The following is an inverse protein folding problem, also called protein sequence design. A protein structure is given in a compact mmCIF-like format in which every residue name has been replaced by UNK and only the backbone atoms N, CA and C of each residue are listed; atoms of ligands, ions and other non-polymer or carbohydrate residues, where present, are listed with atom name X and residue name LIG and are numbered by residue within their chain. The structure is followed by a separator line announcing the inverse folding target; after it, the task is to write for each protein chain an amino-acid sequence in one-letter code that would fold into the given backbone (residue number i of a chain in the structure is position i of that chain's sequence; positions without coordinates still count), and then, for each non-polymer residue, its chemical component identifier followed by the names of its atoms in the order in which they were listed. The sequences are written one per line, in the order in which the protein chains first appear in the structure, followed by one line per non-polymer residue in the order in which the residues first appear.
data_IF_884635997871
#
_entry.id   IF_884635997871
#
_cell.length_a   1.000
_cell.length_b   1.000
_cell.length_c   1.000
_cell.angle_alpha   90.00
_cell.angle_beta   90.00
_cell.angle_gamma   90.00
#
_symmetry.space_group_name_H-M   'P 1'
#
loop_
_entity.id
_entity.type
_entity.pdbx_description
1 polymer ?
#
# COMPACT_ATOMS: atom_id res chain seq x y z
N UNK A 1 19.46 7.92 7.73
CA UNK A 1 19.30 6.76 8.72
C UNK A 1 19.49 7.12 10.13
N UNK A 2 20.97 8.01 9.98
CA UNK A 2 21.60 8.03 11.80
C UNK A 2 20.95 9.15 12.64
N UNK A 3 20.08 10.32 12.08
CA UNK A 3 18.76 11.27 12.75
C UNK A 3 17.33 10.43 12.80
N UNK A 4 16.99 9.46 12.26
CA UNK A 4 15.77 9.38 12.30
C UNK A 4 15.22 8.87 13.89
N UNK A 5 14.40 9.37 14.46
CA UNK A 5 14.16 8.80 15.52
C UNK A 5 13.51 6.94 15.50
N UNK A 6 13.75 6.68 16.60
CA UNK A 6 13.84 4.71 16.47
C UNK A 6 13.20 4.76 17.70
N UNK A 7 12.18 3.53 17.66
CA UNK A 7 12.22 2.39 18.88
C UNK A 7 13.59 1.93 19.24
N UNK A 8 13.00 1.21 20.59
CA UNK A 8 14.62 0.63 21.04
C UNK A 8 15.36 -0.41 20.16
N UNK A 9 14.33 -1.11 19.27
CA UNK A 9 14.49 -2.11 18.83
C UNK A 9 15.07 -1.96 17.12
N UNK A 10 15.20 -0.55 16.99
CA UNK A 10 15.66 0.26 16.17
C UNK A 10 14.64 0.30 14.92
N UNK A 11 13.51 0.06 14.84
CA UNK A 11 11.90 0.21 14.07
C UNK A 11 12.29 2.23 14.08
N UNK A 12 12.29 2.74 12.81
CA UNK A 12 12.36 4.04 12.17
C UNK A 12 11.05 4.46 12.46
N UNK A 13 10.72 5.85 13.26
CA UNK A 13 9.82 6.68 13.46
C UNK A 13 9.00 6.98 12.07
N UNK A 14 7.90 7.20 11.97
CA UNK A 14 7.20 8.31 10.87
C UNK A 14 7.62 9.87 10.79
N UNK A 15 7.50 10.32 12.02
CA UNK A 15 8.04 11.61 12.54
C UNK A 15 9.46 11.86 13.29
N UNK A 16 9.72 12.88 12.90
CA UNK A 16 11.03 13.85 12.68
C UNK A 16 11.48 14.30 14.01
N UNK A 17 10.62 14.21 15.38
CA UNK A 17 10.73 15.00 16.85
C UNK A 17 10.19 13.57 17.58
N UNK A 18 9.26 12.83 17.36
CA UNK A 18 9.19 11.77 18.59
C UNK A 18 8.66 10.56 17.62
N UNK A 19 9.22 9.98 18.32
CA UNK A 19 9.03 7.92 17.70
C UNK A 19 7.00 7.73 17.95
N UNK A 20 6.51 7.24 16.38
CA UNK A 20 5.20 7.31 16.07
C UNK A 20 5.54 6.45 14.93
N UNK A 21 4.92 5.14 15.16
CA UNK A 21 5.22 4.35 13.89
C UNK A 21 3.45 4.39 13.19
N UNK A 22 3.28 4.98 12.00
CA UNK A 22 2.42 5.52 11.04
C UNK A 22 2.34 4.06 9.76
N UNK A 23 1.18 3.53 9.41
CA UNK A 23 1.26 2.08 8.25
C UNK A 23 1.72 3.06 7.28
N UNK A 24 1.80 4.28 6.94
CA UNK A 24 2.64 5.05 5.77
C UNK A 24 3.95 5.32 5.71
N UNK A 25 4.80 5.05 6.61
CA UNK A 25 6.04 4.79 6.80
C UNK A 25 6.39 3.33 5.83
N UNK A 26 5.81 2.43 5.77
CA UNK A 26 6.04 1.39 4.54
C UNK A 26 5.87 1.56 2.89
N UNK A 27 5.28 2.82 2.87
CA UNK A 27 5.59 3.54 1.61
C UNK A 27 6.99 4.41 1.45
N UNK A 28 6.90 5.17 2.50
CA UNK A 28 7.90 6.32 2.62
C UNK A 28 9.21 6.08 2.48
N UNK A 29 10.06 4.79 3.44
CA UNK A 29 11.26 3.91 3.56
C UNK A 29 11.66 3.45 2.71
N UNK A 30 11.37 2.25 3.03
CA UNK A 30 11.56 0.86 2.55
C UNK A 30 12.20 0.76 1.29
N UNK A 31 11.47 1.44 0.71
CA UNK A 31 11.19 1.35 -0.81
C UNK A 31 12.54 2.08 -1.65
N UNK A 32 12.63 3.23 -1.36
CA UNK A 32 13.30 4.04 -1.47
C UNK A 32 15.00 3.39 -1.03
N UNK A 33 14.87 2.84 0.50
CA UNK A 33 16.44 2.20 0.82
C UNK A 33 16.52 1.03 -0.02
N UNK A 34 15.67 -0.07 -0.44
CA UNK A 34 15.81 -0.91 -1.12
C UNK A 34 16.47 -0.88 -2.60
N UNK A 35 15.62 0.52 -3.21
CA UNK A 35 16.31 1.11 -4.68
C UNK A 35 17.92 1.19 -4.19
N UNK A 36 18.20 2.26 -3.42
CA UNK A 36 19.56 2.56 -2.88
C UNK A 36 20.67 1.17 -2.46
N UNK A 37 20.04 0.07 -1.98
CA UNK A 37 20.69 -0.95 -1.85
C UNK A 37 20.93 -2.04 -3.25
N UNK A 38 19.70 -1.75 -4.12
CA UNK A 38 20.48 -2.20 -5.62
C UNK A 38 21.42 -1.26 -6.13
N UNK A 39 21.15 -0.31 -6.35
CA UNK A 39 21.83 0.89 -6.84
C UNK A 39 23.20 1.07 -6.56
N UNK A 40 23.60 0.61 -5.33
CA UNK A 40 24.88 0.90 -4.86
C UNK A 40 25.51 -0.33 -4.86
N UNK A 41 25.23 -1.48 -4.72
CA UNK A 41 25.62 -2.83 -4.56
C UNK A 41 25.66 -3.28 -2.92
N UNK A 42 24.45 -2.49 -1.95
CA UNK A 42 24.97 -2.70 -0.72
C UNK A 42 23.74 -3.66 -0.59
N UNK A 43 23.73 -5.02 -0.09
CA UNK A 43 22.72 -5.64 0.63
C UNK A 43 22.13 -5.12 1.86
N UNK A 44 23.08 -4.78 2.28
CA UNK A 44 22.65 -4.12 3.94
C UNK A 44 21.16 -3.16 3.63
N UNK A 45 21.27 -2.88 2.91
CA UNK A 45 19.89 -1.42 2.66
C UNK A 45 18.66 -2.43 2.38
N UNK A 46 19.22 -3.59 1.39
CA UNK A 46 17.73 -4.06 1.11
C UNK A 46 17.30 -4.96 2.14
N UNK A 47 18.30 -5.56 3.23
CA UNK A 47 18.00 -6.10 4.49
C UNK A 47 17.60 -5.06 5.58
N UNK A 48 17.62 -3.67 5.28
CA UNK A 48 17.22 -2.97 6.77
C UNK A 48 15.94 -2.76 6.03
N UNK A 49 15.48 -3.01 5.07
CA UNK A 49 13.93 -2.06 4.22
C UNK A 49 12.98 -3.33 4.36
N UNK A 50 13.42 -4.32 4.55
CA UNK A 50 12.72 -5.84 4.63
C UNK A 50 12.57 -5.83 6.38
N UNK A 51 13.97 -5.62 7.27
CA UNK A 51 13.40 -5.87 8.77
C UNK A 51 12.79 -4.50 9.03
N UNK A 52 12.28 -3.41 8.48
CA UNK A 52 11.66 -2.26 8.84
C UNK A 52 10.39 -2.70 8.36
N UNK A 53 9.75 -3.00 7.42
CA UNK A 53 8.68 -3.70 7.30
C UNK A 53 8.09 -4.65 8.03
N UNK A 54 8.93 -5.64 8.54
CA UNK A 54 8.79 -6.71 9.42
C UNK A 54 8.64 -5.82 10.55
N UNK A 55 9.18 -5.04 11.11
CA UNK A 55 8.97 -4.46 12.80
C UNK A 55 7.21 -3.60 12.49
N UNK A 56 7.14 -3.12 11.69
CA UNK A 56 5.67 -2.65 10.86
C UNK A 56 4.66 -3.23 11.11
N UNK A 57 4.93 -4.29 10.23
CA UNK A 57 3.54 -5.75 9.73
C UNK A 57 3.39 -6.24 11.65
N UNK A 58 4.72 -6.46 12.55
CA UNK A 58 4.67 -7.11 13.77
C UNK A 58 4.13 -6.11 14.71
N UNK A 59 3.34 -5.13 14.16
CA UNK A 59 2.80 -4.19 15.55
C UNK A 59 1.24 -3.30 14.90
N UNK A 60 1.71 -3.17 13.76
CA UNK A 60 0.08 -2.65 12.82
C UNK A 60 -0.74 -3.41 12.32
N UNK A 61 -0.23 -4.65 11.71
CA UNK A 61 -0.65 -6.09 11.04
C UNK A 61 -1.40 -6.37 11.76
N UNK A 62 -3.09 -6.70 11.96
CA UNK A 62 -4.10 -7.46 12.83
C UNK A 62 -4.13 -8.60 12.08
N UNK A 63 -3.90 -9.79 12.89
CA UNK A 63 -3.84 -11.25 12.08
C UNK A 63 -4.91 -12.03 12.13
N UNK A 64 -5.72 -11.61 12.57
CA UNK A 64 -7.34 -12.14 12.27
C UNK A 64 -8.01 -11.14 11.46
N UNK A 65 -7.70 -10.08 11.11
CA UNK A 65 -8.49 -9.36 10.02
C UNK A 65 -7.43 -8.87 8.85
N UNK A 66 -6.65 -8.93 9.36
CA UNK A 66 -5.28 -8.75 7.97
C UNK A 66 -5.45 -7.60 6.96
N UNK A 67 -5.58 -6.76 8.07
CA UNK A 67 -5.71 -5.17 7.77
C UNK A 67 -4.79 -4.33 9.05
N UNK A 68 -3.59 -3.18 8.33
CA UNK A 68 -3.21 -2.52 8.96
C UNK A 68 -3.79 -1.29 9.82
N UNK A 69 -3.77 -1.45 10.93
CA UNK A 69 -4.00 -0.43 12.00
C UNK A 69 -3.00 0.99 11.64
N UNK A 70 -3.90 2.24 11.77
CA UNK A 70 -3.03 3.11 11.19
C UNK A 70 -2.10 3.60 12.02
N UNK A 71 -2.07 4.04 13.23
CA UNK A 71 -1.22 4.96 14.34
C UNK A 71 -0.80 4.27 15.40
N UNK A 72 0.27 3.69 15.61
CA UNK A 72 1.05 3.61 17.18
C UNK A 72 1.82 4.53 17.88
N UNK A 73 1.70 4.68 19.18
CA UNK A 73 2.83 4.80 19.77
C UNK A 73 3.84 4.15 20.73
N UNK A 74 4.61 3.46 20.27
CA UNK A 74 5.83 2.66 21.38
C UNK A 74 5.83 2.87 22.68
N UNK A 75 6.14 4.14 22.86
CA UNK A 75 6.32 4.56 24.13
C UNK A 75 5.17 4.46 25.12
N UNK A 76 3.76 5.41 24.89
CA UNK A 76 2.62 4.77 25.76
C UNK A 76 2.31 3.23 25.28
N UNK A 77 2.52 2.23 24.34
CA UNK A 77 1.92 1.29 24.45
C UNK A 77 0.69 1.13 23.81
N UNK A 78 0.51 1.80 22.91
CA UNK A 78 -1.04 2.10 22.89
C UNK A 78 -0.98 2.44 21.25
N UNK A 79 -2.48 2.14 20.70
CA UNK A 79 -2.39 2.76 19.01
C UNK A 79 -3.42 3.71 19.48
N UNK A 80 -2.65 4.83 18.83
CA UNK A 80 -2.96 6.61 18.08
C UNK A 80 -4.43 6.06 17.63
N UNK A 81 -4.36 5.85 17.02
CA UNK A 81 -5.48 5.16 15.87
C UNK A 81 -5.60 4.22 15.20
N UNK A 82 -6.52 3.20 16.41
CA UNK A 82 -6.47 2.12 15.66
C UNK A 82 -8.00 2.13 14.68
N UNK A 83 -7.86 2.58 13.46
CA UNK A 83 -8.90 2.33 12.10
C UNK A 83 -8.04 2.08 11.37
N UNK A 84 -8.77 0.80 10.42
CA UNK A 84 -8.09 0.15 9.36
C UNK A 84 -8.61 1.08 8.11
N UNK A 85 -7.73 2.04 7.78
CA UNK A 85 -7.51 3.06 6.74
C UNK A 85 -7.48 2.96 5.85
N UNK A 86 -8.13 2.65 4.74
CA UNK A 86 -8.01 2.31 3.02
C UNK A 86 -6.91 2.85 2.69
N UNK A 87 -6.61 4.24 2.63
CA UNK A 87 -5.15 4.76 2.14
C UNK A 87 -3.77 3.92 2.25
N UNK A 88 -4.51 4.09 4.31
CA UNK A 88 -3.27 3.60 4.73
C UNK A 88 -2.91 2.28 4.57
N UNK A 89 -3.43 1.44 4.29
CA UNK A 89 -3.87 0.07 3.99
C UNK A 89 -3.06 0.01 2.35
N UNK A 90 -3.53 0.89 1.70
CA UNK A 90 -2.71 1.42 0.26
C UNK A 90 -1.42 1.53 0.09
N UNK A 91 -1.02 2.29 1.10
CA UNK A 91 0.46 2.35 1.35
C UNK A 91 0.95 1.26 1.79
N UNK A 92 0.80 0.30 2.35
CA UNK A 92 1.28 -0.78 3.20
C UNK A 92 1.59 -1.66 1.93
N UNK A 93 0.47 -1.61 1.07
CA UNK A 93 0.33 -3.03 -0.27
C UNK A 93 1.49 -2.56 -1.13
N UNK A 94 1.13 -1.20 -1.73
CA UNK A 94 2.08 -0.82 -2.44
C UNK A 94 3.44 -0.50 -2.37
N UNK A 95 3.70 -0.06 -1.10
CA UNK A 95 5.20 -0.03 -0.57
C UNK A 95 5.44 -1.15 -0.69
N UNK A 96 5.37 -2.45 0.11
CA UNK A 96 5.83 -3.59 0.08
C UNK A 96 6.00 -4.17 -1.04
N UNK A 97 5.08 -4.02 -2.27
CA UNK A 97 4.71 -4.67 -3.61
C UNK A 97 6.61 -3.80 -4.36
N UNK A 98 6.79 -2.54 -4.11
CA UNK A 98 7.92 -1.68 -4.74
C UNK A 98 8.97 -2.52 -4.11
N UNK A 99 9.45 -2.70 -3.22
CA UNK A 99 10.56 -3.55 -2.63
C UNK A 99 10.75 -5.12 -3.00
N UNK A 100 9.86 -5.87 -3.28
CA UNK A 100 9.94 -6.92 -4.23
C UNK A 100 10.69 -7.12 -4.93
N UNK A 101 10.70 -5.59 -6.14
CA UNK A 101 11.32 -5.30 -7.28
C UNK A 101 12.97 -5.38 -6.74
N UNK A 102 13.31 -5.52 -5.89
CA UNK A 102 14.63 -5.14 -5.31
C UNK A 102 15.43 -6.28 -4.23
N UNK A 103 14.51 -7.02 -4.49
CA UNK A 103 14.73 -8.27 -3.04
C UNK A 103 15.77 -9.18 -4.63
N UNK A 104 16.70 -9.86 -4.06
CA UNK A 104 17.50 -10.72 -5.20
C UNK A 104 16.95 -12.22 -4.92
N UNK A 105 17.19 -12.61 -5.92
CA UNK A 105 16.67 -13.72 -6.74
C UNK A 105 16.69 -14.92 -5.46
N UNK A 106 17.84 -15.02 -4.69
CA UNK A 106 18.21 -16.01 -4.10
C UNK A 106 17.49 -15.71 -2.81
N UNK A 107 16.69 -14.58 -2.19
CA UNK A 107 16.13 -14.32 -0.78
C UNK A 107 14.60 -14.78 -0.92
N UNK A 108 14.49 -15.76 -1.64
CA UNK A 108 13.09 -15.93 -1.93
C UNK A 108 11.84 -16.28 -0.64
N UNK A 109 12.85 -16.76 0.47
CA UNK A 109 11.71 -16.48 2.19
C UNK A 109 11.21 -15.61 2.26
N UNK A 110 12.24 -14.66 1.89
CA UNK A 110 11.79 -12.86 1.99
C UNK A 110 11.01 -12.42 1.40
N UNK A 111 11.11 -12.72 -0.34
CA UNK A 111 10.00 -12.64 -1.35
C UNK A 111 8.84 -12.97 -0.77
N UNK A 112 8.52 -14.00 -0.58
CA UNK A 112 7.57 -15.22 -0.15
C UNK A 112 7.00 -14.55 0.86
N UNK A 113 7.58 -14.28 1.60
CA UNK A 113 7.04 -13.73 3.14
C UNK A 113 6.41 -12.28 2.98
N UNK A 114 6.86 -11.82 2.20
CA UNK A 114 6.20 -9.95 1.92
C UNK A 114 5.00 -10.05 1.01
N UNK A 115 5.25 -11.19 0.12
CA UNK A 115 4.20 -11.39 -1.07
C UNK A 115 3.12 -11.66 -0.24
N UNK A 116 3.05 -12.50 0.67
CA UNK A 116 1.79 -13.31 1.46
C UNK A 116 1.43 -12.47 2.01
N UNK A 117 1.96 -11.47 3.18
CA UNK A 117 1.14 -10.27 3.75
C UNK A 117 0.41 -9.14 2.83
N UNK A 118 0.77 -9.20 1.85
CA UNK A 118 0.45 -8.06 0.92
C UNK A 118 -0.41 -8.54 -0.10
N UNK A 119 -0.69 -9.94 -0.36
CA UNK A 119 -2.13 -10.89 -0.85
C UNK A 119 -3.19 -11.14 0.29
N UNK A 120 -2.44 -11.12 1.54
CA UNK A 120 -3.78 -11.50 2.45
C UNK A 120 -4.46 -9.72 2.33
N UNK A 121 -3.61 -8.72 2.38
CA UNK A 121 -4.33 -7.62 2.85
C UNK A 121 -4.87 -7.24 1.71
N UNK A 122 -4.56 -7.78 0.46
CA UNK A 122 -5.33 -7.28 -0.73
C UNK A 122 -6.60 -8.06 -0.58
N UNK A 123 -6.51 -9.53 -0.07
CA UNK A 123 -7.77 -10.60 -0.02
C UNK A 123 -8.77 -9.31 1.02
N UNK A 124 -8.90 -9.17 2.35
CA UNK A 124 -9.16 -8.44 3.19
C UNK A 124 -9.72 -7.34 2.71
N UNK A 125 -9.39 -6.62 2.12
CA UNK A 125 -9.34 -5.03 1.73
C UNK A 125 -10.31 -5.30 0.50
N UNK A 126 -10.33 -6.30 -0.44
CA UNK A 126 -11.16 -6.42 -1.40
C UNK A 126 -12.80 -7.50 -0.73
N UNK A 127 -13.02 -7.33 0.58
CA UNK A 127 -14.03 -7.99 1.22
C UNK A 127 -15.16 -6.13 1.63
N UNK A 128 -14.60 -5.00 1.55
CA UNK A 128 -15.16 -3.77 1.79
C UNK A 128 -15.31 -3.63 0.51
N UNK A 129 -15.23 -4.14 -0.61
CA UNK A 129 -15.21 -3.15 -1.73
C UNK A 129 -17.07 -2.93 -1.82
N UNK A 130 -16.72 -1.33 -2.38
CA UNK A 130 -18.65 -1.03 -2.73
C UNK A 130 -19.15 -1.72 -3.81
N UNK A 131 -20.35 -1.54 -4.03
CA UNK A 131 -21.13 -1.53 -5.12
C UNK A 131 -20.70 -1.05 -6.33
N UNK A 132 -20.02 0.39 -6.47
CA UNK A 132 -19.75 1.43 -7.15
C UNK A 132 -18.13 1.19 -7.42
N UNK A 133 -17.40 0.18 -6.93
CA UNK A 133 -15.93 -0.04 -6.60
C UNK A 133 -14.96 0.91 -6.07
N UNK A 134 -15.40 1.58 -4.71
CA UNK A 134 -14.90 2.50 -4.57
C UNK A 134 -14.97 2.08 -2.38
N UNK A 135 -13.95 2.56 -2.12
CA UNK A 135 -14.16 1.86 -0.66
C UNK A 135 -14.71 3.71 0.13
N UNK A 136 -15.03 2.94 1.41
CA UNK A 136 -15.35 3.60 2.71
C UNK A 136 -13.97 4.17 3.45
N UNK A 137 -13.52 5.39 3.76
CA UNK A 137 -12.26 5.67 4.37
C UNK A 137 -11.43 4.91 5.50
N UNK A 138 -12.30 4.40 6.11
CA UNK A 138 -12.31 3.30 7.13
C UNK A 138 -13.04 2.01 6.23
N UNK A 139 -12.35 0.70 6.39
CA UNK A 139 -12.57 0.01 5.40
C UNK A 139 -13.91 -0.92 5.97
N UNK A 140 -13.44 -1.18 7.00
CA UNK A 140 -14.90 -1.51 7.96
C UNK A 140 -16.12 -0.68 8.79
N UNK A 141 -15.94 0.61 8.55
CA UNK A 141 -16.85 1.86 8.69
C UNK A 141 -17.24 2.15 7.96
N UNK A 142 -18.63 1.77 7.69
CA UNK A 142 -19.51 2.64 6.76
C UNK A 142 -20.11 3.99 6.51
N UNK A 143 -19.55 4.60 7.52
CA UNK A 143 -20.40 5.77 8.30
C UNK A 143 -19.01 6.98 7.88
N UNK A 144 -17.90 6.58 7.68
CA UNK A 144 -16.72 7.30 7.11
C UNK A 144 -17.12 7.36 5.45
N UNK A 145 -16.45 8.45 5.21
CA UNK A 145 -17.30 9.23 3.34
C UNK A 145 -16.15 8.27 2.65
N UNK A 146 -16.88 8.44 1.85
CA UNK A 146 -16.18 7.06 0.15
C UNK A 146 -15.05 7.79 -0.30
N UNK A 147 -14.24 7.18 -0.28
CA UNK A 147 -12.50 7.21 -0.54
C UNK A 147 -11.81 6.70 -2.27
N UNK A 148 -11.38 7.60 -2.80
CA UNK A 148 -11.02 7.22 -4.09
C UNK A 148 -9.66 6.51 -4.38
N UNK A 149 -9.11 6.77 -3.16
CA UNK A 149 -7.56 6.66 -3.79
C UNK A 149 -7.10 5.08 -3.10
N UNK A 150 -7.83 4.80 -2.26
CA UNK A 150 -7.64 3.01 -1.62
C UNK A 150 -7.99 2.38 -3.24
N UNK A 151 -9.28 2.69 -3.91
CA UNK A 151 -9.27 1.89 -5.24
C UNK A 151 -7.96 1.77 -6.07
N UNK A 152 -7.52 3.04 -6.40
CA UNK A 152 -6.48 3.47 -7.14
C UNK A 152 -5.00 2.45 -6.55
N UNK A 153 -4.93 2.45 -5.50
CA UNK A 153 -3.72 1.93 -4.38
C UNK A 153 -3.60 0.68 -5.08
N UNK A 154 -5.06 -0.15 -4.68
CA UNK A 154 -5.31 -1.71 -4.81
C UNK A 154 -5.49 -2.01 -6.19
N UNK A 155 -6.02 -1.24 -7.50
CA UNK A 155 -5.82 -1.83 -8.79
C UNK A 155 -4.43 -0.89 -9.26
N UNK A 156 -3.89 -0.43 -9.01
CA UNK A 156 -2.30 -0.34 -9.33
C UNK A 156 -1.28 -1.64 -8.58
N UNK A 157 -1.89 -2.02 -7.05
CA UNK A 157 -1.16 -2.85 -6.62
C UNK A 157 -1.35 -3.86 -7.66
N UNK A 158 -2.63 -5.06 -7.71
CA UNK A 158 -3.12 -5.95 -8.59
C UNK A 158 -2.02 -5.93 -9.47
N UNK A 159 -2.52 -4.69 -10.68
CA UNK A 159 -2.14 -4.65 -12.23
C UNK A 159 -0.03 -4.84 -11.75
N UNK A 160 -0.15 -4.52 -11.35
CA UNK A 160 2.15 -4.96 -11.20
C UNK A 160 1.69 -6.05 -10.65
N UNK A 161 1.12 -6.78 -10.08
CA UNK A 161 2.05 -7.97 -8.81
C UNK A 161 1.36 -8.90 -10.40
N UNK A 162 -0.09 -8.53 -10.69
CA UNK A 162 -0.12 -9.48 -12.46
C UNK A 162 1.15 -9.37 -13.56
N UNK A 163 1.53 -8.35 -13.86
CA UNK A 163 2.54 -7.76 -14.61
C UNK A 163 3.87 -8.56 -14.23
N UNK A 164 4.05 -9.02 -13.05
CA UNK A 164 5.52 -9.44 -12.17
C UNK A 164 5.37 -10.85 -11.97
N UNK A 165 4.04 -11.29 -12.92
CA UNK A 165 3.41 -13.18 -12.34
C UNK A 165 3.36 -13.14 -10.81
N UNK A 166 3.34 -12.36 -9.84
CA UNK A 166 3.40 -12.73 -8.88
C UNK A 166 1.97 -13.21 -7.97
N UNK A 167 1.02 -13.12 -8.58
CA UNK A 167 -0.21 -13.44 -8.45
C UNK A 167 -0.20 -14.74 -8.66
N UNK A 168 0.41 -15.50 -9.58
CA UNK A 168 0.65 -16.81 -9.69
C UNK A 168 0.93 -17.65 -8.64
N UNK A 169 2.14 -17.07 -7.96
CA UNK A 169 2.68 -17.59 -6.83
C UNK A 169 2.05 -17.51 -5.47
N UNK A 170 0.87 -16.98 -5.38
CA UNK A 170 0.38 -17.00 -4.20
C UNK A 170 -1.51 -16.77 -4.12
N UNK A 171 -2.28 -16.93 -5.18
CA UNK A 171 -3.46 -16.27 -5.31
C UNK A 171 -4.30 -17.09 -6.73
N UNK A 172 -2.98 -18.04 -7.27
CA UNK A 172 -3.69 -18.40 -8.96
C UNK A 172 -4.74 -18.78 -8.96
N UNK A 173 -5.86 -19.26 -7.68
CA UNK A 173 -7.28 -19.50 -8.07
C UNK A 173 -8.37 -18.22 -8.09
N UNK A 174 -7.59 -16.94 -7.56
CA UNK A 174 -8.77 -16.34 -7.68
C UNK A 174 -7.87 -14.73 -8.39
N UNK A 175 -6.63 -15.11 -9.22
CA UNK A 175 -6.39 -14.19 -10.09
C UNK A 175 -7.25 -13.62 -11.02
N UNK A 176 -7.95 -14.26 -11.99
CA UNK A 176 -8.60 -13.29 -12.49
C UNK A 176 -9.91 -12.49 -12.43
N UNK A 177 -10.49 -13.03 -11.23
CA UNK A 177 -11.58 -12.02 -10.20
C UNK A 177 -10.90 -10.94 -9.48
N UNK A 178 -9.56 -10.75 -9.47
CA UNK A 178 -8.65 -9.75 -9.11
C UNK A 178 -8.55 -8.62 -9.88
N UNK A 179 -8.01 -9.27 -11.31
CA UNK A 179 -7.92 -8.17 -12.51
C UNK A 179 -9.48 -7.76 -12.71
N UNK A 180 -10.34 -8.59 -12.81
CA UNK A 180 -11.66 -8.25 -13.04
C UNK A 180 -11.95 -6.88 -12.04
N UNK A 181 -12.02 -6.91 -10.97
CA UNK A 181 -12.11 -5.93 -9.62
C UNK A 181 -11.06 -4.72 -10.14
N UNK A 182 -9.53 -5.34 -10.45
CA UNK A 182 -8.49 -3.71 -10.64
C UNK A 182 -8.98 -3.35 -11.39
N UNK A 183 -9.44 -3.42 -12.74
CA UNK A 183 -10.11 -2.97 -13.96
C UNK A 183 -11.70 -2.12 -13.38
N UNK A 184 -11.96 -3.14 -12.78
CA UNK A 184 -13.23 -2.03 -12.24
C UNK A 184 -13.01 -0.93 -11.15
N UNK A 185 -12.27 -1.15 -10.35
CA UNK A 185 -11.82 -0.06 -9.39
C UNK A 185 -11.32 1.20 -10.02
N UNK A 186 -10.28 0.69 -10.75
CA UNK A 186 -9.62 2.13 -12.10
C UNK A 186 -10.56 2.62 -12.90
N UNK A 187 -11.60 1.76 -13.65
CA UNK A 187 -13.11 2.86 -14.45
C UNK A 187 -13.43 3.63 -13.03
N UNK A 188 -13.58 3.18 -12.10
CA UNK A 188 -14.55 3.72 -10.91
C UNK A 188 -13.86 5.14 -10.60
N UNK A 189 -12.22 5.08 -10.03
CA UNK A 189 -11.00 6.31 -10.35
C UNK A 189 -11.05 7.18 -11.36
N UNK A 190 -11.20 6.48 -12.46
CA UNK A 190 -11.84 7.53 -13.56
C UNK A 190 -12.36 8.25 -13.67
N UNK A 191 -14.04 8.17 -13.37
CA UNK A 191 -15.36 8.70 -13.22
C UNK A 191 -15.36 9.76 -11.73
N UNK A 192 -14.17 9.43 -10.99
CA UNK A 192 -13.56 10.34 -10.39
C UNK A 192 -12.72 11.86 -10.73
N UNK A 193 -12.05 12.00 -11.64
CA UNK A 193 -11.75 12.90 -12.64
C UNK A 193 -12.67 14.08 -13.14
N UNK A 194 -12.49 15.36 -12.42
CA UNK A 194 -13.21 16.15 -12.73
C UNK A 194 -12.79 16.94 -14.22
N UNK A 195 -13.57 17.87 -14.95
CA UNK A 195 -12.56 18.72 -16.28
C UNK A 195 -11.68 19.39 -16.06
N UNK A 196 -11.04 19.37 -14.96
CA UNK A 196 -9.29 20.36 -15.28
C UNK A 196 -8.47 19.15 -14.95
N UNK A 197 -8.64 17.97 -14.75
CA UNK A 197 -7.94 16.80 -14.51
C UNK A 197 -7.77 16.58 -12.19
N UNK A 198 -8.73 16.89 -11.92
CA UNK A 198 -8.28 16.57 -10.79
C UNK A 198 -9.32 15.29 -10.32
N UNK A 199 -8.12 14.27 -9.81
CA UNK A 199 -9.08 13.54 -9.16
C UNK A 199 -10.05 13.71 -7.66
N UNK A 200 -11.13 13.61 -7.73
CA UNK A 200 -12.00 13.79 -6.59
C UNK A 200 -12.33 12.90 -5.60
N UNK A 201 -12.28 13.26 -4.80
CA UNK A 201 -13.27 12.14 -3.42
C UNK A 201 -11.87 11.40 -3.05
N UNK A 202 -10.87 11.81 -2.93
CA UNK A 202 -9.63 11.42 -2.45
C UNK A 202 -9.84 11.75 -0.44
N UNK A 203 -8.69 10.95 0.03
CA UNK A 203 -8.65 12.12 1.25
C UNK A 203 -8.07 13.47 1.45
N UNK A 204 -8.66 14.26 1.46
CA UNK A 204 -8.27 15.59 1.06
C UNK A 204 -7.25 16.78 1.87
N UNK A 205 -6.23 16.51 1.23
CA UNK A 205 -5.16 17.98 2.00
C UNK A 205 -6.08 19.33 2.17
N UNK A 206 -4.85 19.77 3.46
CA UNK A 206 -4.10 19.45 4.12
C UNK A 206 -4.67 18.53 5.60
N UNK A 207 -5.92 18.61 5.29
CA UNK A 207 -6.17 17.64 6.85
C UNK A 207 -6.88 16.34 6.89
N UNK A 208 -6.87 15.66 5.98
CA UNK A 208 -7.15 14.34 5.26
C UNK A 208 -7.90 13.51 6.26
N UNK A 209 -9.08 14.30 6.98
CA UNK A 209 -10.51 14.16 7.34
C UNK A 209 -11.70 14.06 7.11
N UNK A 210 -11.42 14.44 5.53
CA UNK A 210 -12.97 15.07 4.52
C UNK A 210 -12.13 14.28 3.35
N UNK A 211 -13.89 14.25 2.14
CA UNK A 211 -13.43 14.41 0.89
C UNK A 211 -13.01 15.26 -0.11
N UNK A 212 -11.96 15.41 -0.69
CA UNK A 212 -11.32 16.71 -1.45
C UNK A 212 -10.48 15.62 -2.58
N UNK A 213 -9.43 16.76 -2.87
CA UNK A 213 -8.26 16.60 -3.83
C UNK A 213 -7.06 16.50 -2.64
N UNK A 214 -6.48 15.81 -2.84
CA UNK A 214 -4.26 15.46 -2.58
C UNK A 214 -3.54 15.22 -3.99
N UNK A 215 -2.51 15.52 -3.62
CA UNK A 215 -1.02 15.12 -4.48
C UNK A 215 -1.17 13.50 -4.19
N UNK A 216 -1.33 13.13 -3.35
CA UNK A 216 -0.87 11.32 -3.16
C UNK A 216 -2.13 11.06 -4.00
N UNK A 217 -3.56 11.37 -4.02
CA UNK A 217 -4.29 10.89 -5.11
C UNK A 217 -4.03 11.02 -6.66
N UNK A 218 -3.69 12.30 -7.18
CA UNK A 218 -3.36 12.49 -8.70
C UNK A 218 -2.15 11.55 -9.04
N UNK A 219 -0.89 10.88 -7.92
CA UNK A 219 0.10 10.94 -8.22
C UNK A 219 -0.38 8.96 -8.75
N UNK A 220 -1.19 8.30 -7.50
CA UNK A 220 -1.75 7.25 -7.88
C UNK A 220 -2.77 7.01 -9.05
N UNK A 221 -3.16 8.06 -9.36
CA UNK A 221 -4.05 7.80 -10.45
C UNK A 221 -2.88 7.47 -11.69
N UNK A 222 -1.60 8.09 -12.03
CA UNK A 222 -0.82 8.14 -12.67
C UNK A 222 -0.26 6.84 -12.66
N UNK A 223 0.18 6.04 -11.64
CA UNK A 223 0.86 4.93 -11.57
C UNK A 223 -0.24 3.85 -11.55
N UNK A 224 -1.66 3.82 -11.02
CA UNK A 224 -2.42 2.93 -11.73
C UNK A 224 -2.74 3.26 -13.39
N UNK A 225 -2.53 3.90 -13.79
CA UNK A 225 -3.03 4.37 -15.35
C UNK A 225 -1.42 3.50 -16.00
N UNK A 226 -0.54 3.79 -15.77
CA UNK A 226 0.77 3.25 -16.01
C UNK A 226 0.51 1.90 -16.31
N UNK A 227 0.29 0.98 -15.09
CA UNK A 227 0.39 -0.37 -15.11
C UNK A 227 -0.97 -1.14 -15.92
N UNK A 228 -2.13 -0.23 -15.99
CA UNK A 228 -3.31 -0.60 -16.79
C UNK A 228 -2.25 -0.29 -18.09
N UNK A 229 -1.89 0.76 -18.69
CA UNK A 229 -1.44 0.94 -20.19
C UNK A 229 -0.12 -0.66 -20.48
N UNK A 230 0.62 -0.95 -19.41
CA UNK A 230 1.25 -2.18 -19.29
C UNK A 230 0.36 -3.55 -19.69
N UNK A 231 -0.86 -3.68 -19.19
CA UNK A 231 -1.57 -4.82 -18.63
C UNK A 231 -2.27 -4.36 -20.73
N UNK A 232 -2.53 -3.30 -21.23
CA UNK A 232 -3.20 -3.57 -22.40
C UNK A 232 -2.18 -3.57 -23.40
N UNK A 233 -1.35 -3.01 -23.07
CA UNK A 233 -0.36 -3.49 -24.63
C UNK A 233 -0.01 -4.97 -24.80
N UNK A 234 0.65 -5.68 -23.54
CA UNK A 234 0.54 -7.01 -23.29
C UNK A 234 -0.46 -8.21 -23.53
N UNK A 235 -1.57 -7.44 -23.76
CA UNK A 235 -3.02 -8.11 -23.75
C UNK A 235 -4.15 -8.05 -25.22
N UNK A 236 -2.90 -7.13 -25.78
CA UNK A 236 -3.65 -6.50 -26.79
C UNK A 236 -3.34 -7.40 -27.99
N UNK A 237 -2.89 -8.75 -28.16
CA UNK A 237 -2.56 -9.84 -29.03
C UNK A 237 -3.46 -10.94 -29.08
#
# INVERSE_FOLDING_TARGET
MHTIPKTSDGTWSHLTGRVELWVDALYMGPPGLAAAGMLLHQESYIREAIRQINSYVAILWDKDQHLFSHIYDPIKDEFVRKAFWGVGNGWAISGMTRVLDFIPPDWEAERLSLLSIITSTITAMLTHIRPDHLFHDVLDDPSSFVETNTAQQLAYTILRLHRKSLLDATVPEVKEKWMIDALKMREAAWMRVDRWGLVQGVCGSPSFDHPGTAAEGQAFFLLMETEYEYYTQYNGQ
#
